data_IF_911370843583
#
_entry.id   IF_911370843583
#
_cell.length_a   1.000
_cell.length_b   1.000
_cell.length_c   1.000
_cell.angle_alpha   90.00
_cell.angle_beta   90.00
_cell.angle_gamma   90.00
#
_symmetry.space_group_name_H-M   'P 1'
#
loop_
_entity.id
_entity.type
_entity.pdbx_description
1 polymer ?
#
# COMPACT_ATOMS: atom_id res chain seq x y z
N UNK A 1 -19.15 -4.42 6.06
CA UNK A 1 -18.90 -4.20 4.41
C UNK A 1 -17.61 -3.97 4.96
N UNK A 2 -16.40 -4.72 4.00
CA UNK A 2 -15.10 -4.68 3.87
C UNK A 2 -14.22 -3.10 3.56
N UNK A 3 -13.91 -2.78 4.04
CA UNK A 3 -12.59 -1.41 3.59
C UNK A 3 -11.13 -1.56 3.56
N UNK A 4 -11.03 -1.19 2.23
CA UNK A 4 -9.91 -1.26 1.92
C UNK A 4 -8.87 0.29 1.86
N UNK A 5 -7.57 0.35 2.83
CA UNK A 5 -7.12 1.74 3.04
C UNK A 5 -5.55 1.75 2.63
N UNK A 6 -5.25 2.22 2.19
CA UNK A 6 -3.78 2.99 2.33
C UNK A 6 -2.95 4.02 3.75
N UNK A 7 -1.43 3.62 3.64
CA UNK A 7 -0.85 4.66 4.74
C UNK A 7 0.66 4.39 4.41
N UNK A 8 0.80 5.87 4.34
CA UNK A 8 2.33 6.16 4.11
C UNK A 8 3.02 5.91 5.04
N UNK A 9 3.68 4.66 5.43
CA UNK A 9 4.61 4.98 6.78
C UNK A 9 6.43 5.49 6.22
N UNK A 10 6.46 6.47 7.22
CA UNK A 10 7.40 7.37 6.97
C UNK A 10 8.32 7.10 7.61
N UNK A 11 9.66 7.25 6.90
CA UNK A 11 11.33 6.36 7.76
C UNK A 11 12.64 7.08 7.09
N UNK A 12 13.69 7.02 7.34
CA UNK A 12 14.49 7.75 7.33
C UNK A 12 15.92 6.27 5.81
N UNK A 13 15.19 6.80 4.71
CA UNK A 13 15.68 6.29 3.19
C UNK A 13 17.45 6.21 3.64
N UNK A 14 18.04 5.38 2.91
CA UNK A 14 19.65 4.98 2.97
C UNK A 14 19.75 6.15 1.74
N UNK A 15 21.11 6.81 1.89
CA UNK A 15 21.27 8.22 0.90
C UNK A 15 21.29 7.80 -0.80
N UNK A 16 21.97 6.26 -0.28
CA UNK A 16 22.32 5.68 -1.86
C UNK A 16 20.53 5.58 -2.60
N UNK A 17 19.47 5.24 -2.31
CA UNK A 17 18.06 5.29 -2.48
C UNK A 17 17.62 6.79 -3.61
N UNK A 18 18.20 7.95 -3.14
CA UNK A 18 18.09 8.94 -4.06
C UNK A 18 16.04 9.16 -3.76
N UNK A 19 15.79 9.47 -4.77
CA UNK A 19 14.27 9.61 -4.33
C UNK A 19 13.53 8.66 -4.92
N UNK A 20 13.89 7.44 -4.88
CA UNK A 20 13.35 5.99 -5.10
C UNK A 20 11.59 6.17 -4.01
N UNK A 21 12.17 6.13 -2.47
CA UNK A 21 11.18 6.06 -1.59
C UNK A 21 10.59 7.72 -1.49
N UNK A 22 11.01 8.82 -2.16
CA UNK A 22 10.45 9.95 -1.78
C UNK A 22 8.96 10.37 -2.30
N UNK A 23 8.22 10.46 -1.72
CA UNK A 23 6.39 10.79 -1.94
C UNK A 23 6.54 12.23 -2.27
N UNK A 24 4.99 12.56 -2.96
CA UNK A 24 4.64 13.63 -3.28
C UNK A 24 4.43 14.47 -2.38
N UNK A 25 4.08 14.46 -0.86
CA UNK A 25 4.19 15.12 0.36
C UNK A 25 5.48 15.47 1.07
N UNK A 26 6.38 15.32 0.44
CA UNK A 26 7.98 15.61 -0.01
C UNK A 26 8.83 14.83 1.18
N UNK A 27 8.04 13.45 1.74
CA UNK A 27 8.93 12.78 2.47
C UNK A 27 9.11 11.52 2.00
N UNK A 28 10.25 10.38 2.61
CA UNK A 28 10.38 9.06 2.40
C UNK A 28 9.32 8.35 2.96
N UNK A 29 8.65 7.41 2.42
CA UNK A 29 7.55 6.16 2.94
C UNK A 29 7.72 5.26 2.20
N UNK A 30 7.08 4.14 2.85
CA UNK A 30 6.50 3.24 2.41
C UNK A 30 4.89 3.14 2.72
N UNK A 31 3.95 2.02 1.75
CA UNK A 31 2.59 1.96 1.41
C UNK A 31 2.48 0.68 2.28
N UNK A 32 1.61 0.66 3.30
CA UNK A 32 0.83 -0.40 3.81
C UNK A 32 -0.63 -0.41 3.36
N UNK A 33 -1.05 -0.56 2.44
CA UNK A 33 -2.47 -1.40 2.10
C UNK A 33 -2.69 -2.61 2.65
N UNK A 34 -4.19 -2.04 3.31
CA UNK A 34 -4.82 -3.24 4.40
C UNK A 34 -6.37 -3.46 4.32
N UNK A 35 -6.77 -4.26 4.12
CA UNK A 35 -8.35 -4.52 4.16
C UNK A 35 -8.90 -5.26 5.92
N UNK A 36 -9.71 -4.40 5.96
CA UNK A 36 -10.56 -4.70 7.11
C UNK A 36 -11.82 -5.05 6.84
N UNK A 37 -12.42 -6.49 7.82
CA UNK A 37 -13.62 -6.60 7.84
C UNK A 37 -14.52 -5.81 8.60
N UNK A 38 -15.83 -6.04 8.60
CA UNK A 38 -17.10 -5.35 9.55
C UNK A 38 -16.69 -5.63 10.74
N UNK A 39 -15.63 -6.81 11.33
CA UNK A 39 -15.36 -6.74 12.52
C UNK A 39 -13.32 -6.24 12.93
N UNK A 40 -13.46 -5.27 11.91
CA UNK A 40 -12.37 -4.53 11.93
C UNK A 40 -11.17 -5.14 12.42
N UNK A 41 -11.29 -6.38 11.76
CA UNK A 41 -10.21 -6.86 11.83
C UNK A 41 -9.28 -6.87 10.56
N UNK A 42 -7.56 -7.38 10.38
CA UNK A 42 -7.41 -7.15 9.05
C UNK A 42 -7.09 -8.44 8.50
N UNK A 43 -7.82 -8.49 7.32
CA UNK A 43 -8.06 -10.16 6.48
C UNK A 43 -6.94 -9.83 5.66
N UNK A 44 -6.34 -8.84 4.90
CA UNK A 44 -5.11 -8.62 3.98
C UNK A 44 -4.13 -7.37 4.43
N UNK A 45 -2.95 -7.44 4.34
CA UNK A 45 -1.91 -6.33 4.80
C UNK A 45 -0.51 -6.31 3.45
N UNK A 46 -0.45 -5.74 2.96
CA UNK A 46 0.62 -5.36 1.61
C UNK A 46 1.26 -4.27 2.53
N UNK A 47 2.88 -4.52 2.43
CA UNK A 47 3.15 -3.72 3.20
C UNK A 47 4.81 -3.61 2.09
N UNK A 48 5.29 -2.43 2.32
CA UNK A 48 6.89 -2.33 1.54
C UNK A 48 6.98 -1.77 0.38
N UNK A 49 5.78 -1.35 -0.46
CA UNK A 49 6.11 -0.91 -1.51
C UNK A 49 6.42 0.22 -1.49
N UNK A 50 6.97 0.94 -2.17
CA UNK A 50 7.84 2.21 -2.28
C UNK A 50 6.79 3.49 -1.89
N UNK A 51 6.45 4.51 -1.45
CA UNK A 51 6.01 5.46 -1.08
C UNK A 51 5.47 6.79 -2.25
N UNK A 52 6.12 6.37 -3.49
CA UNK A 52 5.80 7.43 -4.54
C UNK A 52 4.28 6.46 -5.12
N UNK A 53 3.93 5.14 -4.78
CA UNK A 53 3.43 4.52 -5.56
C UNK A 53 1.41 4.85 -5.14
N UNK A 54 0.60 4.80 -5.50
CA UNK A 54 -0.76 5.25 -5.26
C UNK A 54 -1.43 4.11 -4.56
N UNK A 55 -2.07 4.18 -3.54
CA UNK A 55 -2.78 2.87 -3.37
C UNK A 55 -3.56 2.34 -4.40
N UNK A 56 -3.94 2.68 -5.42
CA UNK A 56 -4.31 1.90 -6.04
C UNK A 56 -3.83 1.28 -7.41
N UNK A 57 -2.13 1.86 -7.56
CA UNK A 57 -1.26 1.29 -8.05
C UNK A 57 -0.65 -0.19 -7.29
N UNK A 58 -0.81 0.12 -5.86
CA UNK A 58 -0.21 -1.21 -4.75
C UNK A 58 -1.36 -2.01 -5.09
N UNK A 59 -2.35 -1.77 -5.04
CA UNK A 59 -3.91 -2.34 -4.99
C UNK A 59 -3.45 -3.44 -6.47
N UNK A 60 -3.75 -2.68 -7.81
CA UNK A 60 -3.44 -3.59 -8.94
C UNK A 60 -2.64 -4.47 -9.06
N UNK A 61 -1.63 -4.19 -8.47
CA UNK A 61 -0.39 -5.21 -8.50
C UNK A 61 -0.53 -6.44 -7.20
N UNK A 62 -1.44 -5.89 -5.99
CA UNK A 62 -1.47 -6.57 -4.78
C UNK A 62 -2.01 -8.08 -5.30
N UNK A 63 -1.40 -9.35 -5.00
CA UNK A 63 -1.98 -10.65 -4.59
C UNK A 63 -3.70 -10.45 -4.83
N UNK A 64 -4.23 -9.84 -3.78
CA UNK A 64 -5.49 -9.16 -2.94
C UNK A 64 -6.23 -8.87 -4.95
N UNK A 65 -5.92 -8.39 -5.58
CA UNK A 65 -6.97 -8.42 -6.43
C UNK A 65 -6.76 -9.26 -7.74
N UNK A 66 -5.41 -9.93 -8.28
CA UNK A 66 -5.68 -11.17 -8.76
C UNK A 66 -6.60 -12.73 -8.52
N UNK A 67 -6.52 -12.37 -6.85
CA UNK A 67 -7.42 -13.72 -6.28
C UNK A 67 -8.69 -12.73 -6.08
N UNK A 68 -9.36 -12.02 -6.21
CA UNK A 68 -11.19 -11.56 -6.58
C UNK A 68 -11.36 -11.86 -7.93
N UNK A 69 -12.75 -12.75 -7.88
CA UNK A 69 -13.34 -13.36 -8.88
C UNK A 69 -13.97 -12.10 -9.44
N UNK A 70 -13.13 -12.26 -11.31
CA UNK A 70 -13.99 -11.52 -12.14
C UNK A 70 -15.23 -11.61 -12.37
N UNK A 71 -16.31 -10.51 -12.30
CA UNK A 71 -17.44 -10.59 -12.10
C UNK A 71 -17.54 -11.01 -14.20
N UNK A 72 -17.90 -11.62 -14.54
CA UNK A 72 -17.94 -12.16 -15.98
C UNK A 72 -19.52 -12.23 -15.37
#
# INVERSE_FOLDING_TARGET
MSALDGRHITFRAPISDGSYYYNYKGTHSIVLLALADAQYKFTYINIGVNGRISDGGVFNQSVLFKVMPNND
#
